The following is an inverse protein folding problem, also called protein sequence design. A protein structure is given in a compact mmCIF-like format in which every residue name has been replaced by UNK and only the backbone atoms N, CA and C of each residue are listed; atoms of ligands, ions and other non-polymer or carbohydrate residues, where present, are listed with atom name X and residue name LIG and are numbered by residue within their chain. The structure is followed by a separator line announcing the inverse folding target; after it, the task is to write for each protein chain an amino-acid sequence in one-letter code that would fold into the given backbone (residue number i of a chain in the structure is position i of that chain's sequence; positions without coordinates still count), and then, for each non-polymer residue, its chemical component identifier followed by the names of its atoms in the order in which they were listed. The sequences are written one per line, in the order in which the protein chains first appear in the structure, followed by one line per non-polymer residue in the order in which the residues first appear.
data_IF_303320628556
#
_entry.id   IF_303320628556
#
_cell.length_a   1.000
_cell.length_b   1.000
_cell.length_c   1.000
_cell.angle_alpha   90.00
_cell.angle_beta   90.00
_cell.angle_gamma   90.00
#
_symmetry.space_group_name_H-M   'P 1'
#
loop_
_entity.id
_entity.type
_entity.pdbx_description
1 polymer ?
#
# COMPACT_ATOMS: atom_id res chain seq x y z
N UNK A 1 -4.03 -10.99 4.69
CA UNK A 1 -4.59 -9.71 5.53
C UNK A 1 -5.38 -8.51 4.77
N UNK A 2 -4.49 -8.45 3.27
CA UNK A 2 -5.15 -7.13 2.61
C UNK A 2 -6.75 -7.77 1.49
N UNK A 3 -6.59 -8.73 1.51
CA UNK A 3 -7.28 -9.33 0.55
C UNK A 3 -9.04 -9.35 1.35
N UNK A 4 -9.48 -8.77 0.60
CA UNK A 4 -11.04 -8.75 1.19
C UNK A 4 -11.19 -7.41 2.71
N UNK A 5 -10.59 -6.76 2.73
CA UNK A 5 -10.13 -5.60 3.04
C UNK A 5 -10.98 -4.57 3.10
N UNK A 6 -12.22 -4.07 3.53
CA UNK A 6 -12.91 -3.14 3.44
C UNK A 6 -12.60 -1.71 2.69
N UNK A 7 -13.00 -1.15 1.55
CA UNK A 7 -12.77 -0.01 1.15
C UNK A 7 -11.20 -0.03 0.63
N UNK A 8 -10.59 -0.75 0.46
CA UNK A 8 -9.36 -1.36 -0.29
C UNK A 8 -9.65 -1.75 -1.76
N UNK A 9 -9.47 -1.18 -2.89
CA UNK A 9 -9.69 -1.71 -3.95
C UNK A 9 -8.45 -2.94 -4.66
N UNK A 10 -7.22 -1.91 -4.34
CA UNK A 10 -6.04 -2.46 -4.84
C UNK A 10 -4.88 -1.83 -3.71
N UNK A 11 -4.24 -3.19 -3.47
CA UNK A 11 -2.61 -2.99 -3.20
C UNK A 11 -1.45 -3.56 -4.10
N UNK A 12 -0.41 -2.30 -4.33
CA UNK A 12 0.55 -3.32 -4.98
C UNK A 12 1.98 -2.91 -4.00
N UNK A 13 2.64 -3.97 -4.06
CA UNK A 13 3.97 -3.70 -3.53
C UNK A 13 5.29 -3.39 -4.68
N UNK A 14 6.10 -2.64 -4.54
CA UNK A 14 7.19 -2.70 -5.24
C UNK A 14 8.63 -2.24 -4.48
N UNK A 15 9.68 -3.01 -5.15
CA UNK A 15 10.96 -2.74 -4.18
C UNK A 15 11.53 -2.33 -5.46
N UNK A 16 12.47 -1.38 -5.61
CA UNK A 16 13.61 -0.53 -6.46
C UNK A 16 14.60 -1.55 -5.84
N UNK A 17 15.51 -2.54 -6.61
CA UNK A 17 17.13 -2.90 -6.09
C UNK A 17 18.29 -2.43 -6.07
N UNK A 18 18.31 -0.99 -6.59
CA UNK A 18 19.12 -0.51 -6.91
C UNK A 18 19.77 0.59 -5.51
N UNK A 19 18.36 1.32 -5.09
CA UNK A 19 17.54 1.89 -4.14
C UNK A 19 18.33 1.27 -2.92
N UNK A 20 17.71 0.00 -3.35
CA UNK A 20 16.63 -0.56 -1.95
C UNK A 20 15.48 0.00 -1.32
N UNK A 21 14.68 0.59 -1.97
CA UNK A 21 13.69 1.22 -1.21
C UNK A 21 12.32 0.41 -1.47
N UNK A 22 11.57 -0.10 -0.64
CA UNK A 22 10.42 -0.43 -0.97
C UNK A 22 9.33 0.66 -1.53
N UNK A 23 8.21 0.78 -1.72
CA UNK A 23 6.91 1.69 -2.61
C UNK A 23 5.63 0.41 -2.01
N UNK A 24 4.85 1.22 -1.66
CA UNK A 24 3.24 0.24 -1.41
C UNK A 24 2.41 1.54 -2.09
N UNK A 25 1.97 0.82 -2.70
CA UNK A 25 0.85 1.68 -3.71
C UNK A 25 -0.25 1.28 -3.26
N UNK A 26 -1.86 1.98 -2.67
CA UNK A 26 -2.58 1.36 -2.54
C UNK A 26 -4.18 2.26 -3.01
N UNK A 27 -5.00 1.46 -3.25
CA UNK A 27 -6.25 2.43 -4.34
C UNK A 27 -7.21 2.17 -2.73
N UNK A 28 -8.25 3.24 -2.47
CA UNK A 28 -9.10 2.79 -1.57
C UNK A 28 -10.17 3.82 -1.68
N UNK A 29 -11.23 3.38 -1.66
CA UNK A 29 -12.40 3.84 -2.06
C UNK A 29 -12.62 5.25 -1.30
N UNK A 30 -11.79 5.81 -0.01
CA UNK A 30 -11.93 7.52 0.57
C UNK A 30 -10.62 7.23 1.02
N UNK A 31 -10.41 8.74 1.73
CA UNK A 31 -9.11 8.55 2.51
C UNK A 31 -8.89 8.55 3.75
N UNK A 32 -10.70 8.75 4.32
CA UNK A 32 -11.04 8.26 5.73
C UNK A 32 -10.57 6.84 5.95
N UNK A 33 -10.44 6.08 5.34
CA UNK A 33 -10.00 4.73 5.19
C UNK A 33 -9.17 4.22 5.40
N UNK A 34 -8.33 5.06 4.18
CA UNK A 34 -6.77 4.84 4.55
C UNK A 34 -6.22 5.81 5.74
N UNK A 35 -6.71 6.54 5.79
CA UNK A 35 -6.23 7.29 7.49
C UNK A 35 -5.97 6.67 8.62
N UNK A 36 -7.56 5.67 8.86
CA UNK A 36 -7.90 4.96 9.76
C UNK A 36 -6.78 3.67 9.58
N UNK A 37 -6.71 3.25 8.31
CA UNK A 37 -5.58 2.17 8.62
C UNK A 37 -4.00 2.67 8.78
N UNK A 38 -3.74 3.89 8.11
CA UNK A 38 -2.20 3.78 8.45
C UNK A 38 -1.85 4.80 9.78
N UNK A 39 -2.45 4.85 11.06
CA UNK A 39 -2.43 4.93 11.90
C UNK A 39 -1.39 4.58 12.91
N UNK A 40 -1.04 5.49 13.29
CA UNK A 40 0.87 5.85 14.44
C UNK A 40 0.85 3.80 15.02
N UNK A 41 0.21 3.05 15.29
CA UNK A 41 -0.03 1.71 15.88
C UNK A 41 0.90 0.90 14.75
N UNK A 42 0.05 0.86 13.47
CA UNK A 42 0.22 0.16 12.03
C UNK A 42 1.41 0.59 11.42
N UNK A 43 2.02 1.97 11.46
CA UNK A 43 3.38 1.92 10.93
C UNK A 43 4.71 1.90 12.58
N UNK A 44 4.32 2.05 13.22
CA UNK A 44 5.38 0.90 14.42
C UNK A 44 5.39 -0.45 14.23
N UNK A 45 4.46 -0.92 14.46
CA UNK A 45 4.38 -2.26 13.63
C UNK A 45 5.29 -2.74 12.14
N UNK A 46 4.45 -2.08 11.31
CA UNK A 46 5.19 -1.83 9.97
C UNK A 46 6.48 -1.85 9.84
N UNK A 47 7.31 -0.57 10.73
CA UNK A 47 8.81 -0.65 10.99
C UNK A 47 9.40 -1.35 11.40
N UNK A 48 8.61 -2.03 12.71
CA UNK A 48 9.17 -3.54 13.17
C UNK A 48 9.83 -4.77 12.41
N UNK A 49 8.08 -4.95 12.31
CA UNK A 49 8.00 -6.30 11.29
C UNK A 49 9.28 -6.64 10.08
N UNK A 50 9.41 -5.57 9.16
CA UNK A 50 10.13 -4.95 8.19
C UNK A 50 11.77 -4.61 8.94
N UNK A 51 11.94 -4.58 10.06
CA UNK A 51 13.41 -4.25 10.21
C UNK A 51 13.36 -2.79 9.52
N UNK A 52 13.11 -1.53 9.49
CA UNK A 52 13.25 -0.39 8.88
C UNK A 52 13.76 0.19 10.32
N UNK A 53 15.03 1.00 9.45
CA UNK A 53 15.58 2.19 10.43
C UNK A 53 14.21 3.30 10.53
N UNK A 54 13.26 3.47 9.80
CA UNK A 54 12.22 4.29 10.32
C UNK A 54 10.71 3.86 9.41
N UNK A 55 10.17 4.92 10.23
CA UNK A 55 8.29 4.59 9.39
C UNK A 55 8.33 4.93 8.56
N UNK A 56 7.64 4.05 7.42
CA UNK A 56 7.24 4.84 6.09
C UNK A 56 6.98 5.82 6.42
N UNK A 57 6.79 6.90 5.28
CA UNK A 57 6.51 8.19 4.96
C UNK A 57 5.12 7.70 3.77
N UNK A 58 4.06 8.63 4.61
CA UNK A 58 2.82 8.39 4.11
C UNK A 58 2.09 9.59 3.25
N UNK A 59 2.00 9.01 1.76
CA UNK A 59 1.64 10.34 0.71
C UNK A 59 0.27 9.74 0.34
N UNK A 60 -0.55 11.34 0.26
CA UNK A 60 -2.25 10.66 -0.57
C UNK A 60 -2.22 11.86 -1.68
N UNK A 61 -2.71 11.28 -2.28
CA UNK A 61 -2.98 11.79 -3.03
C UNK A 61 -4.70 11.47 -4.19
N UNK A 62 -5.53 12.20 -4.70
CA UNK A 62 -6.86 12.03 -5.48
C UNK A 62 -6.60 11.51 -6.81
N UNK A 63 -7.01 10.12 -7.18
CA UNK A 63 -6.91 9.46 -8.46
C UNK A 63 -8.56 9.77 -9.04
N UNK A 64 -8.07 10.57 -9.91
CA UNK A 64 -9.26 11.37 -10.91
C UNK A 64 -9.74 10.14 -11.70
N UNK A 65 -8.46 9.17 -12.36
CA UNK A 65 -8.90 7.73 -13.54
C UNK A 65 -8.08 6.51 -12.61
N UNK A 66 -8.78 5.54 -12.68
CA UNK A 66 -8.18 3.81 -12.75
C UNK A 66 -8.14 2.97 -13.98
N UNK A 67 -7.37 2.67 -14.62
CA UNK A 67 -7.66 1.94 -15.86
C UNK A 67 -6.39 0.46 -15.40
N UNK A 68 -7.24 -0.28 -15.47
CA UNK A 68 -6.85 -1.69 -14.82
C UNK A 68 -7.39 -2.56 -16.06
N UNK A 69 -6.80 -3.06 -17.22
CA UNK A 69 -6.81 -3.99 -17.72
C UNK A 69 -6.70 -5.44 -17.59
N UNK A 70 -6.51 -5.55 -16.63
CA UNK A 70 -6.04 -7.00 -15.58
C UNK A 70 -7.29 -7.02 -14.81
N UNK A 71 -8.50 -6.48 -14.56
CA UNK A 71 -9.68 -6.80 -13.72
C UNK A 71 -10.09 -8.29 -13.71
N UNK A 72 -9.65 -8.82 -12.37
CA UNK A 72 -9.77 -10.12 -12.22
C UNK A 72 -8.32 -11.37 -11.82
N UNK A 73 -7.69 -10.80 -12.65
CA UNK A 73 -6.22 -11.42 -12.61
C UNK A 73 -5.79 -11.50 -11.46
N UNK A 74 -4.58 -12.35 -11.03
CA UNK A 74 -4.09 -12.49 -9.59
C UNK A 74 -1.90 -12.81 -10.49
N UNK A 75 -1.25 -11.39 -10.10
CA UNK A 75 0.07 -11.52 -10.75
C UNK A 75 0.72 -11.45 -9.55
N UNK A 76 1.52 -12.91 -9.64
CA UNK A 76 2.75 -13.34 -8.68
C UNK A 76 3.86 -12.77 -9.79
N UNK A 77 4.72 -12.40 -9.03
CA UNK A 77 6.17 -11.59 -9.91
C UNK A 77 6.91 -13.33 -9.47
N UNK A 78 8.04 -13.49 -10.58
CA UNK A 78 8.99 -14.64 -10.69
C UNK A 78 10.35 -13.95 -9.78
#
# INVERSE_FOLDING_TARGET
MFKNLPHLYSKQFCFDAESHQGLSVYLWDNRASAEAFFNEQFLQHFQHSMNMPQKPVIEYHDTLVVVDNRVGDILSGA
#
